data_IF_207508816275
#
_entry.id   IF_207508816275
#
_cell.length_a   1.000
_cell.length_b   1.000
_cell.length_c   1.000
_cell.angle_alpha   90.00
_cell.angle_beta   90.00
_cell.angle_gamma   90.00
#
_symmetry.space_group_name_H-M   'P 1'
#
loop_
_entity.id
_entity.type
_entity.pdbx_description
1 polymer ?
#
# COMPACT_ATOMS: atom_id res chain seq x y z
N UNK A 1 -83.88 32.89 36.03
CA UNK A 1 -83.60 32.52 34.85
C UNK A 1 -82.38 32.19 34.15
N UNK A 2 -82.02 31.13 33.85
CA UNK A 2 -81.12 30.82 32.67
C UNK A 2 -79.76 31.01 33.16
N UNK A 3 -78.95 30.27 32.61
CA UNK A 3 -78.49 28.57 32.92
C UNK A 3 -77.10 28.34 32.51
N UNK A 4 -76.49 27.30 33.11
CA UNK A 4 -74.89 26.57 33.36
C UNK A 4 -74.82 26.59 32.05
N UNK A 5 -73.88 26.67 31.41
CA UNK A 5 -72.45 26.14 30.52
C UNK A 5 -71.17 26.23 31.07
N UNK A 6 -70.77 24.63 31.18
CA UNK A 6 -68.83 24.63 31.10
C UNK A 6 -68.78 24.38 29.46
N UNK A 7 -67.18 25.49 29.71
CA UNK A 7 -66.55 24.86 28.48
C UNK A 7 -65.32 25.12 29.28
N UNK A 8 -64.91 23.19 28.71
CA UNK A 8 -63.22 22.70 28.87
C UNK A 8 -62.22 23.41 28.58
N UNK A 9 -60.90 23.14 28.76
CA UNK A 9 -59.53 22.74 28.18
C UNK A 9 -59.19 23.85 27.06
N UNK A 10 -57.58 24.21 27.21
CA UNK A 10 -56.58 23.65 26.83
C UNK A 10 -55.36 24.39 27.65
N UNK A 11 -54.60 23.91 28.65
CA UNK A 11 -53.13 24.43 28.60
C UNK A 11 -52.69 24.59 27.33
N UNK A 12 -51.55 25.38 27.25
CA UNK A 12 -50.68 26.02 26.40
C UNK A 12 -49.68 27.02 26.44
N UNK A 13 -48.44 26.53 27.18
CA UNK A 13 -47.54 26.97 27.52
C UNK A 13 -46.48 26.81 26.40
N UNK A 14 -46.33 27.58 25.61
CA UNK A 14 -45.31 27.16 23.87
C UNK A 14 -43.86 27.75 24.66
N UNK A 15 -43.40 27.02 25.39
CA UNK A 15 -41.83 26.74 25.24
C UNK A 15 -41.09 26.73 23.93
N UNK A 16 -40.61 27.92 23.38
CA UNK A 16 -40.10 27.70 22.09
C UNK A 16 -38.86 27.55 22.55
N UNK A 17 -38.40 25.75 22.80
CA UNK A 17 -36.52 25.34 22.41
C UNK A 17 -36.19 25.63 21.13
N UNK A 18 -35.40 26.59 21.16
CA UNK A 18 -34.60 26.89 19.67
C UNK A 18 -33.70 25.66 19.69
N UNK A 19 -33.43 24.50 19.28
CA UNK A 19 -32.75 23.78 18.91
C UNK A 19 -31.68 23.76 18.04
N UNK A 20 -30.72 24.99 18.26
CA UNK A 20 -29.41 25.05 17.32
C UNK A 20 -29.23 23.59 16.89
N UNK A 21 -29.48 23.14 15.96
CA UNK A 21 -28.73 21.89 15.19
C UNK A 21 -26.97 22.30 15.22
N UNK A 22 -25.69 22.74 15.69
CA UNK A 22 -24.57 22.96 14.83
C UNK A 22 -24.42 21.41 14.79
N UNK A 23 -24.84 21.24 13.11
CA UNK A 23 -24.26 20.12 12.09
C UNK A 23 -22.62 20.73 12.17
N UNK A 24 -22.08 19.76 13.04
CA UNK A 24 -19.79 19.96 12.55
C UNK A 24 -19.97 19.02 11.85
N UNK A 25 -19.85 19.56 10.24
CA UNK A 25 -19.50 19.26 9.47
C UNK A 25 -17.72 19.39 10.22
N UNK A 26 -17.20 18.00 10.30
CA UNK A 26 -15.83 17.53 10.16
C UNK A 26 -15.35 17.46 8.96
N UNK A 27 -15.06 18.63 8.65
CA UNK A 27 -14.12 18.77 7.08
C UNK A 27 -12.99 17.71 7.39
N UNK A 28 -13.19 16.54 7.23
CA UNK A 28 -11.79 15.49 6.91
C UNK A 28 -10.58 15.86 6.47
N UNK A 29 -9.80 16.94 6.80
CA UNK A 29 -8.47 17.28 5.60
C UNK A 29 -8.29 15.89 5.59
N UNK A 30 -8.50 15.36 4.29
CA UNK A 30 -7.46 14.52 3.37
C UNK A 30 -6.21 14.90 3.16
N UNK A 31 -5.44 13.93 4.59
CA UNK A 31 -3.79 14.26 4.02
C UNK A 31 -3.62 13.96 2.67
N UNK A 32 -2.59 14.17 1.46
CA UNK A 32 -2.58 14.23 0.33
C UNK A 32 -1.25 13.05 0.27
N UNK A 33 -0.39 12.84 -0.92
CA UNK A 33 1.02 12.49 -1.42
C UNK A 33 1.52 13.79 -1.38
N UNK A 34 0.84 14.91 -1.66
CA UNK A 34 2.23 16.06 -1.47
C UNK A 34 1.99 16.47 -0.01
N UNK A 35 2.22 15.65 1.03
CA UNK A 35 1.89 16.44 2.46
C UNK A 35 3.06 15.41 3.21
N UNK A 36 4.08 14.68 2.64
CA UNK A 36 4.86 13.65 2.70
C UNK A 36 6.40 14.30 2.29
N UNK A 37 7.34 14.04 3.51
CA UNK A 37 8.18 14.39 2.92
C UNK A 37 9.16 13.03 2.39
N UNK A 38 10.46 13.38 1.56
CA UNK A 38 10.93 11.95 0.99
C UNK A 38 10.65 10.83 0.61
N UNK A 39 9.83 11.43 -0.45
CA UNK A 39 8.70 10.16 -1.01
C UNK A 39 9.59 9.70 -2.30
N UNK A 40 10.08 10.35 -2.89
CA UNK A 40 11.46 9.70 -3.98
C UNK A 40 12.57 9.97 -4.24
N UNK A 41 13.20 8.68 -4.81
CA UNK A 41 14.87 9.15 -4.98
C UNK A 41 15.14 9.74 -5.54
N UNK A 42 16.72 10.19 -5.39
CA UNK A 42 17.36 11.12 -5.51
C UNK A 42 17.94 10.55 -7.40
N UNK A 43 17.42 8.93 -7.90
CA UNK A 43 17.75 8.18 -9.09
C UNK A 43 19.09 7.97 -9.30
N UNK A 44 19.70 7.18 -8.41
CA UNK A 44 21.03 6.75 -8.69
C UNK A 44 21.38 6.20 -9.97
N UNK A 45 20.34 5.63 -9.91
CA UNK A 45 19.72 4.96 -11.14
C UNK A 45 18.13 4.97 -11.76
N UNK A 46 18.06 6.16 -12.80
CA UNK A 46 17.04 7.19 -13.40
C UNK A 46 16.00 6.06 -13.45
N UNK A 47 14.50 5.70 -13.80
CA UNK A 47 13.84 5.00 -14.28
C UNK A 47 13.51 5.39 -15.89
N UNK A 48 13.66 4.91 -16.96
CA UNK A 48 13.20 5.39 -18.38
C UNK A 48 11.63 4.66 -18.43
N UNK A 49 10.94 5.69 -19.42
CA UNK A 49 10.07 4.37 -19.80
C UNK A 49 10.52 4.45 -21.14
N UNK A 50 9.55 3.43 -21.66
CA UNK A 50 10.41 2.61 -23.10
C UNK A 50 8.95 1.90 -23.98
N UNK A 51 9.49 0.96 -25.07
CA UNK A 51 8.03 0.92 -25.39
C UNK A 51 8.19 -0.96 -25.44
N UNK A 52 8.88 -1.34 -24.93
CA UNK A 52 9.59 -2.69 -24.02
C UNK A 52 10.46 -2.49 -23.29
N UNK A 53 10.60 -3.03 -22.22
CA UNK A 53 11.50 -3.27 -21.06
C UNK A 53 12.63 -4.28 -22.27
N UNK A 54 14.28 -4.07 -21.42
CA UNK A 54 15.29 -4.73 -21.77
C UNK A 54 15.99 -5.19 -20.63
N UNK A 55 16.17 -6.63 -19.86
CA UNK A 55 16.56 -6.96 -19.05
C UNK A 55 17.95 -6.28 -18.83
N UNK A 56 18.86 -6.09 -19.71
CA UNK A 56 20.09 -5.52 -19.58
C UNK A 56 20.49 -4.55 -19.44
N UNK A 57 19.12 -3.31 -19.19
CA UNK A 57 18.85 -2.02 -19.05
C UNK A 57 18.46 -1.54 -17.46
N UNK A 58 19.34 -1.23 -16.66
CA UNK A 58 18.48 -0.77 -14.97
C UNK A 58 17.36 -0.13 -15.72
N UNK A 59 16.35 -0.36 -14.59
CA UNK A 59 15.14 0.40 -14.08
C UNK A 59 14.46 0.94 -15.60
N UNK A 60 14.41 0.62 -16.88
CA UNK A 60 13.72 0.14 -17.90
C UNK A 60 12.36 0.05 -17.89
N UNK A 61 11.23 0.70 -18.31
CA UNK A 61 9.73 -0.08 -17.30
C UNK A 61 8.82 0.59 -18.83
N UNK A 62 7.93 -0.62 -19.22
CA UNK A 62 6.84 -0.52 -19.80
C UNK A 62 5.59 -0.01 -19.88
N UNK A 63 5.43 -0.98 -18.31
CA UNK A 63 3.90 -0.69 -17.11
C UNK A 63 4.66 0.21 -16.04
N UNK A 64 2.86 0.76 -15.85
CA UNK A 64 3.43 1.48 -14.90
C UNK A 64 1.89 1.13 -13.78
N UNK A 65 2.04 1.21 -12.68
CA UNK A 65 1.27 1.07 -11.52
C UNK A 65 1.10 2.31 -10.79
N UNK A 66 -0.15 3.61 -11.11
CA UNK A 66 -0.30 4.91 -10.78
C UNK A 66 -0.97 4.37 -8.73
N UNK A 67 -0.84 5.54 -8.44
CA UNK A 67 -1.43 5.71 -7.03
C UNK A 67 -2.83 5.28 -6.92
N UNK A 68 -3.28 4.39 -5.57
CA UNK A 68 -4.44 4.37 -5.55
C UNK A 68 -5.03 5.42 -4.80
N UNK A 69 -5.77 6.15 -5.63
CA UNK A 69 -6.69 7.62 -4.77
C UNK A 69 -7.77 7.28 -4.27
N UNK A 70 -7.86 5.67 -4.06
CA UNK A 70 -9.59 5.84 -3.38
C UNK A 70 -9.78 5.38 -1.66
N UNK A 71 -10.78 6.12 -1.17
CA UNK A 71 -10.87 6.78 0.06
C UNK A 71 -11.12 5.25 1.19
N UNK A 72 -9.90 4.98 1.94
CA UNK A 72 -9.71 4.18 2.66
C UNK A 72 -8.86 2.84 2.39
N UNK A 73 -7.81 3.39 0.99
CA UNK A 73 -6.88 2.87 1.00
C UNK A 73 -5.56 3.60 1.99
N UNK A 74 -4.66 2.39 2.79
CA UNK A 74 -3.95 3.07 3.29
C UNK A 74 -2.13 2.30 2.86
N UNK A 75 -0.89 2.98 2.37
CA UNK A 75 0.02 2.58 2.16
C UNK A 75 0.53 1.82 3.14
N UNK A 76 1.75 1.34 2.74
CA UNK A 76 2.43 0.89 4.06
C UNK A 76 3.73 1.68 3.39
N UNK A 77 4.70 2.11 4.41
CA UNK A 77 5.70 3.60 4.29
C UNK A 77 7.00 2.83 4.99
N UNK A 78 8.10 3.87 4.76
CA UNK A 78 9.02 3.50 5.82
C UNK A 78 9.45 4.63 6.22
N UNK A 79 9.45 6.15 5.92
CA UNK A 79 9.86 7.19 6.23
C UNK A 79 9.46 8.50 6.37
N UNK A 80 7.76 8.20 6.06
CA UNK A 80 7.27 9.88 5.76
C UNK A 80 6.21 9.37 6.70
N UNK A 81 6.07 8.31 7.26
CA UNK A 81 4.66 8.23 8.01
C UNK A 81 5.04 8.92 9.47
N UNK A 82 5.48 9.63 10.00
CA UNK A 82 5.67 10.14 11.23
C UNK A 82 4.38 10.07 11.85
N UNK A 83 3.28 10.41 11.32
CA UNK A 83 1.98 10.38 12.14
C UNK A 83 0.94 9.11 11.38
N UNK A 84 0.11 8.30 11.83
CA UNK A 84 -0.28 7.58 11.00
C UNK A 84 -1.80 8.00 10.59
N UNK A 85 -2.13 8.73 9.42
CA UNK A 85 -2.81 9.64 8.83
C UNK A 85 -3.53 8.50 7.31
N UNK A 86 -4.79 8.32 6.98
CA UNK A 86 -4.89 7.26 6.07
C UNK A 86 -4.52 8.86 4.79
N UNK A 87 -4.60 8.10 4.05
CA UNK A 87 -3.81 8.70 2.21
C UNK A 87 -3.02 10.10 2.51
N UNK A 88 -2.25 9.75 4.01
CA UNK A 88 -1.06 10.70 3.89
C UNK A 88 0.40 9.54 3.95
N UNK A 89 1.07 9.91 4.31
CA UNK A 89 2.64 9.06 4.53
C UNK A 89 2.65 7.88 4.53
N UNK A 90 1.61 6.88 4.39
CA UNK A 90 1.14 5.57 4.62
C UNK A 90 1.45 5.61 6.17
N UNK A 91 1.58 3.91 6.65
CA UNK A 91 1.91 3.18 7.70
C UNK A 91 3.05 2.77 8.02
N UNK A 92 3.99 3.21 8.48
CA UNK A 92 5.41 2.93 9.74
C UNK A 92 5.92 2.12 10.03
N UNK A 93 6.97 0.93 9.67
CA UNK A 93 7.32 -0.33 10.94
C UNK A 93 7.31 0.31 12.34
N UNK A 94 6.60 -0.37 13.29
CA UNK A 94 7.42 -0.16 14.30
C UNK A 94 8.64 -0.87 15.19
N UNK A 95 9.03 -1.81 14.78
CA UNK A 95 10.31 -2.35 14.92
C UNK A 95 11.35 -1.65 14.32
N UNK A 96 12.94 -2.12 15.17
CA UNK A 96 14.12 -1.34 15.66
C UNK A 96 14.24 -0.73 14.13
N UNK A 97 14.35 0.25 13.60
CA UNK A 97 15.23 1.06 11.99
C UNK A 97 15.86 0.23 11.55
N UNK A 98 17.55 -1.10 12.40
CA UNK A 98 18.32 -1.86 12.16
C UNK A 98 17.67 -2.69 11.63
N UNK A 99 16.21 -3.61 11.52
CA UNK A 99 15.52 -4.69 11.27
C UNK A 99 15.39 -4.23 9.96
N UNK A 100 14.80 -3.07 9.12
CA UNK A 100 14.22 -2.52 8.16
C UNK A 100 14.62 -3.33 6.63
N UNK A 101 16.51 -2.92 6.82
CA UNK A 101 16.95 -3.69 5.69
C UNK A 101 18.74 -3.79 5.99
N UNK A 102 18.74 -5.15 5.66
CA UNK A 102 20.04 -5.78 5.62
C UNK A 102 21.34 -5.22 5.21
N UNK A 103 21.34 -4.13 3.98
CA UNK A 103 22.44 -3.08 3.83
C UNK A 103 21.67 -2.25 3.44
N UNK A 104 22.65 -1.22 2.93
CA UNK A 104 22.30 0.51 2.45
C UNK A 104 21.28 1.06 3.35
N UNK A 105 20.99 0.51 4.83
CA UNK A 105 20.39 1.48 5.59
C UNK A 105 21.33 2.65 6.23
N UNK A 106 20.41 3.38 7.16
CA UNK A 106 19.02 3.52 7.43
C UNK A 106 18.71 3.96 5.97
N UNK A 107 17.29 3.58 5.65
CA UNK A 107 16.51 4.22 4.69
C UNK A 107 16.26 5.97 5.15
N UNK A 108 15.52 6.39 4.32
CA UNK A 108 15.99 7.84 4.10
C UNK A 108 14.68 8.35 3.39
N UNK A 109 14.40 7.62 2.59
CA UNK A 109 13.42 7.87 1.79
C UNK A 109 12.42 6.75 1.39
N UNK A 110 10.94 7.35 1.17
CA UNK A 110 10.18 6.29 0.87
C UNK A 110 9.67 5.93 -0.47
N UNK A 111 8.74 4.92 -1.42
CA UNK A 111 8.89 4.17 -2.51
C UNK A 111 9.66 4.59 -3.13
N UNK A 112 10.85 4.05 -2.59
CA UNK A 112 12.72 3.97 -3.22
C UNK A 112 12.58 2.40 -2.86
N UNK A 113 14.00 1.80 -3.41
CA UNK A 113 14.52 1.27 -3.25
C UNK A 113 16.08 1.43 -2.84
N UNK A 114 17.14 0.50 -2.19
CA UNK A 114 18.24 1.14 -1.64
C UNK A 114 19.21 2.04 -2.07
N UNK A 115 19.03 1.93 -3.81
CA UNK A 115 20.28 2.35 -4.51
C UNK A 115 21.54 1.51 -4.61
N UNK A 116 22.29 2.14 -4.51
CA UNK A 116 24.20 1.99 -4.12
C UNK A 116 24.45 2.16 -2.71
N UNK A 117 23.75 2.15 -2.05
CA UNK A 117 23.75 2.07 -0.22
C UNK A 117 23.34 3.42 -0.05
N UNK A 118 23.86 4.08 1.18
CA UNK A 118 23.33 4.83 2.07
C UNK A 118 23.17 6.39 1.70
N UNK A 119 22.36 7.05 1.69
CA UNK A 119 22.14 8.15 0.92
C UNK A 119 21.49 8.15 -0.72
N UNK A 120 21.73 6.64 -1.32
CA UNK A 120 21.18 6.62 -2.51
C UNK A 120 19.71 6.09 -2.48
N UNK A 121 18.98 6.04 -4.04
CA UNK A 121 17.65 5.57 -3.68
C UNK A 121 17.45 5.48 -5.40
N UNK A 122 16.46 4.57 -5.68
CA UNK A 122 15.98 4.92 -7.02
C UNK A 122 14.38 4.15 -6.81
N UNK A 123 13.40 4.54 -7.92
CA UNK A 123 12.50 4.28 -7.66
C UNK A 123 12.37 2.58 -8.11
N UNK A 124 10.71 2.13 -7.93
CA UNK A 124 10.58 0.63 -7.49
C UNK A 124 10.19 0.05 -9.14
N UNK A 125 10.80 -0.62 -9.67
CA UNK A 125 10.37 -1.17 -10.46
C UNK A 125 11.15 -2.34 -10.71
N UNK A 126 10.15 -3.52 -10.78
CA UNK A 126 9.97 -4.48 -10.89
C UNK A 126 9.26 -5.35 -12.03
N UNK A 127 9.78 -6.22 -12.27
CA UNK A 127 9.57 -6.75 -13.99
C UNK A 127 9.44 -5.92 -14.84
N UNK A 128 9.89 -5.04 -15.10
CA UNK A 128 9.34 -3.98 -16.14
C UNK A 128 8.14 -3.22 -15.65
N UNK A 129 7.50 -2.98 -14.40
CA UNK A 129 6.52 -2.24 -13.61
C UNK A 129 6.83 -1.48 -13.72
N UNK A 130 6.94 -0.14 -13.65
CA UNK A 130 7.00 0.94 -12.45
C UNK A 130 5.48 1.11 -11.31
N UNK A 131 6.51 1.33 -10.11
CA UNK A 131 5.34 1.64 -8.91
C UNK A 131 5.87 2.91 -8.65
N UNK A 132 4.50 3.66 -8.52
CA UNK A 132 4.25 5.05 -8.16
C UNK A 132 4.32 5.03 -6.38
N UNK A 133 4.17 3.56 -5.97
CA UNK A 133 3.80 3.69 -4.45
C UNK A 133 4.83 1.91 -4.05
N UNK A 134 5.42 1.79 -2.85
CA UNK A 134 6.21 0.74 -2.36
C UNK A 134 7.10 0.91 -1.67
N UNK A 135 7.57 0.15 -1.32
CA UNK A 135 8.50 -0.29 -0.23
C UNK A 135 9.28 -0.88 -0.89
N UNK A 136 10.91 -0.51 -0.75
CA UNK A 136 12.35 -1.25 -1.22
C UNK A 136 13.46 -1.35 0.07
N UNK A 137 13.82 -2.76 -0.01
CA UNK A 137 14.98 -3.08 1.10
C UNK A 137 16.15 -3.53 0.42
N UNK A 138 17.24 -4.23 1.20
CA UNK A 138 17.90 -5.39 0.68
C UNK A 138 17.72 -6.28 2.13
N UNK A 139 17.44 -7.89 1.63
CA UNK A 139 17.49 -9.07 2.20
C UNK A 139 18.55 -8.85 3.49
N UNK A 140 18.51 -9.16 4.33
CA UNK A 140 17.54 -10.26 5.02
C UNK A 140 16.91 -8.36 5.60
N UNK A 141 15.16 -8.26 5.52
CA UNK A 141 14.46 -7.33 6.04
C UNK A 141 13.51 -8.09 7.10
N UNK A 142 12.94 -7.26 7.92
CA UNK A 142 11.74 -7.63 8.75
C UNK A 142 10.83 -6.18 9.08
N UNK A 143 10.10 -6.18 8.57
CA UNK A 143 8.97 -5.01 8.63
C UNK A 143 7.87 -5.26 9.54
N UNK A 144 7.50 -4.95 10.70
CA UNK A 144 6.10 -4.76 11.25
C UNK A 144 5.52 -3.76 12.01
N UNK A 145 4.38 -3.88 11.47
CA UNK A 145 3.42 -2.75 10.79
C UNK A 145 2.29 -2.93 12.19
N UNK A 146 1.84 -2.17 12.95
CA UNK A 146 0.75 -1.76 14.08
C UNK A 146 -0.64 -1.70 12.78
N UNK A 147 -1.62 -2.61 13.40
CA UNK A 147 -3.08 -3.07 12.47
C UNK A 147 -4.07 -2.64 13.30
N UNK A 148 -3.43 -1.73 14.91
CA UNK A 148 -4.76 -1.33 16.28
C UNK A 148 -5.69 0.19 15.80
N UNK A 149 -4.73 0.69 14.69
CA UNK A 149 -5.57 2.13 14.39
C UNK A 149 -6.21 2.08 13.62
N UNK A 150 -6.63 1.31 12.24
CA UNK A 150 -7.73 1.35 12.11
C UNK A 150 -8.34 0.14 11.52
N UNK A 151 -9.81 -0.17 10.81
CA UNK A 151 -10.29 -1.55 10.28
C UNK A 151 -10.09 -1.76 9.38
N UNK A 152 -8.41 -2.51 9.14
CA UNK A 152 -8.03 -2.88 7.70
C UNK A 152 -8.64 -4.11 7.96
N UNK A 153 -9.28 -4.47 6.32
CA UNK A 153 -9.92 -6.14 5.76
C UNK A 153 -8.92 -6.28 4.52
N UNK A 154 -8.24 -6.06 4.06
CA UNK A 154 -7.27 -6.74 3.26
C UNK A 154 -5.59 -6.02 2.98
N UNK A 155 -5.01 -6.60 2.59
CA UNK A 155 -3.63 -5.89 2.30
C UNK A 155 -3.79 -6.27 0.75
N UNK A 156 -2.96 -5.90 -0.21
CA UNK A 156 -2.52 -5.53 -1.82
C UNK A 156 -1.17 -5.19 -1.76
N UNK A 157 -0.51 -6.08 -2.99
CA UNK A 157 0.47 -5.77 -3.00
C UNK A 157 1.00 -6.37 -4.35
N UNK A 158 2.36 -6.18 -4.67
CA UNK A 158 3.26 -6.75 -6.10
C UNK A 158 4.88 -7.26 -5.50
N UNK A 159 4.89 -8.31 -4.87
CA UNK A 159 6.55 -8.41 -4.20
C UNK A 159 7.39 -9.05 -5.56
N UNK A 160 8.50 -8.49 -5.43
CA UNK A 160 10.06 -9.12 -6.54
C UNK A 160 11.26 -8.34 -6.19
N UNK A 161 12.15 -9.09 -7.08
CA UNK A 161 13.58 -7.71 -6.90
C UNK A 161 13.00 -7.13 -7.94
N UNK A 162 14.11 -5.94 -7.15
CA UNK A 162 14.14 -4.37 -8.52
C UNK A 162 15.43 -4.47 -9.65
N UNK A 163 14.61 -4.05 -10.51
CA UNK A 163 15.33 -3.96 -11.68
C UNK A 163 16.44 -3.13 -12.04
N UNK A 164 16.29 -2.44 -10.57
CA UNK A 164 17.69 -1.75 -10.00
C UNK A 164 19.22 -2.29 -10.25
N UNK A 165 19.09 -3.99 -10.34
CA UNK A 165 20.14 -4.53 -10.41
C UNK A 165 20.13 -5.48 -11.68
N UNK A 166 21.13 -5.12 -12.30
CA UNK A 166 20.56 -5.95 -13.96
C UNK A 166 21.34 -7.18 -13.90
N UNK A 167 21.64 -8.13 -15.19
CA UNK A 167 22.55 -9.58 -14.71
C UNK A 167 23.76 -9.21 -15.16
N UNK A 168 24.49 -7.79 -16.05
CA UNK A 168 25.81 -7.54 -15.94
C UNK A 168 26.32 -7.64 -14.79
N UNK A 169 25.72 -6.85 -13.52
CA UNK A 169 26.48 -6.30 -12.22
C UNK A 169 25.80 -7.53 -11.31
N UNK A 170 24.78 -8.20 -11.14
CA UNK A 170 24.54 -8.37 -10.53
C UNK A 170 24.15 -10.33 -10.97
N UNK A 171 24.49 -11.12 -11.94
CA UNK A 171 24.28 -12.32 -12.59
C UNK A 171 22.89 -12.21 -12.48
N UNK A 172 21.88 -12.60 -11.60
CA UNK A 172 19.90 -13.02 -12.16
C UNK A 172 19.57 -11.76 -11.32
N UNK A 173 20.16 -10.64 -11.24
CA UNK A 173 19.55 -9.50 -10.53
C UNK A 173 18.76 -9.53 -8.84
N UNK A 174 20.10 -10.68 -8.35
CA UNK A 174 19.63 -10.75 -7.01
C UNK A 174 18.62 -12.11 -6.57
N UNK A 175 18.26 -12.82 -5.60
CA UNK A 175 17.41 -13.25 -5.20
C UNK A 175 16.60 -12.92 -3.65
N UNK A 176 15.37 -13.46 -3.47
CA UNK A 176 14.61 -13.25 -2.59
C UNK A 176 13.17 -14.33 -2.01
N UNK A 177 12.99 -14.34 -1.30
CA UNK A 177 11.39 -14.80 -0.59
C UNK A 177 10.84 -14.13 0.34
N UNK A 178 9.21 -14.19 0.27
CA UNK A 178 8.78 -13.39 0.69
C UNK A 178 7.58 -13.72 1.68
N UNK A 179 7.48 -13.27 3.08
CA UNK A 179 6.76 -14.06 4.12
C UNK A 179 5.93 -12.72 4.55
N UNK A 180 4.27 -13.09 4.64
CA UNK A 180 3.37 -12.43 4.70
C UNK A 180 3.17 -13.15 6.73
N UNK A 181 2.88 -12.06 7.67
CA UNK A 181 2.21 -13.09 8.83
C UNK A 181 1.70 -11.87 9.64
N UNK A 182 0.40 -12.57 9.92
CA UNK A 182 -0.54 -11.69 10.83
C UNK A 182 -0.56 -12.15 12.61
N UNK A 183 -0.43 -11.30 12.97
CA UNK A 183 -0.41 -11.96 14.39
C UNK A 183 0.56 -12.80 15.13
N UNK A 184 1.46 -12.90 13.98
CA UNK A 184 2.65 -14.38 14.29
C UNK A 184 2.09 -15.23 13.40
N UNK A 185 1.03 -15.02 12.81
CA UNK A 185 0.47 -16.57 11.64
C UNK A 185 0.83 -16.19 10.65
N UNK A 186 1.34 -17.09 10.03
CA UNK A 186 1.91 -16.85 8.44
C UNK A 186 0.65 -16.94 7.38
N UNK A 187 0.34 -16.25 6.52
CA UNK A 187 -0.80 -16.02 5.89
C UNK A 187 -0.43 -16.14 4.16
N UNK A 188 0.83 -15.83 3.82
CA UNK A 188 1.64 -15.87 2.71
C UNK A 188 2.93 -15.72 2.86
N UNK A 189 3.82 -17.59 1.73
CA UNK A 189 4.81 -17.19 1.39
C UNK A 189 5.28 -17.69 0.23
N UNK A 190 5.73 -16.72 -0.42
CA UNK A 190 6.58 -17.03 -1.80
C UNK A 190 7.40 -17.94 -1.98
N UNK A 191 7.60 -18.60 -3.31
CA UNK A 191 8.80 -19.46 -3.60
C UNK A 191 10.32 -18.32 -3.92
N UNK A 192 11.08 -18.66 -3.63
CA UNK A 192 12.34 -17.72 -4.24
C UNK A 192 11.99 -17.41 -5.49
N UNK A 193 11.73 -16.46 -5.75
CA UNK A 193 11.88 -15.13 -6.77
C UNK A 193 13.56 -14.61 -7.19
N UNK A 194 13.91 -14.59 -8.34
CA UNK A 194 14.93 -13.76 -8.89
C UNK A 194 14.65 -12.99 -9.43
N UNK A 195 15.73 -11.93 -9.73
CA UNK A 195 15.40 -10.63 -10.56
C UNK A 195 15.10 -10.97 -11.83
N UNK A 196 16.04 -11.92 -12.80
CA UNK A 196 15.86 -12.66 -13.79
C UNK A 196 16.04 -13.94 -14.27
N UNK A 197 15.30 -14.22 -15.31
CA UNK A 197 15.39 -15.90 -15.31
C UNK A 197 15.35 -16.01 -17.17
N UNK A 198 16.36 -16.54 -17.77
CA UNK A 198 16.74 -17.25 -19.33
C UNK A 198 16.82 -15.54 -19.99
N UNK A 199 16.87 -15.01 -19.38
CA UNK A 199 17.61 -13.29 -19.94
C UNK A 199 16.31 -12.50 -20.10
N UNK A 200 15.13 -12.99 -19.38
CA UNK A 200 14.56 -11.96 -19.02
C UNK A 200 14.21 -11.56 -17.77
N UNK A 201 13.66 -10.25 -17.55
CA UNK A 201 12.71 -9.94 -16.32
C UNK A 201 12.10 -11.07 -15.76
N UNK A 202 12.01 -11.23 -14.31
CA UNK A 202 11.11 -11.31 -13.60
C UNK A 202 10.21 -11.13 -12.73
N UNK A 203 8.75 -11.08 -13.97
CA UNK A 203 7.34 -10.47 -13.88
C UNK A 203 7.46 -10.21 -11.50
N UNK A 204 6.54 -9.44 -11.76
CA UNK A 204 6.32 -8.81 -10.32
C UNK A 204 5.06 -9.71 -9.59
N UNK A 205 5.31 -10.63 -8.46
CA UNK A 205 4.12 -11.51 -7.81
C UNK A 205 2.85 -10.73 -7.02
N UNK A 206 1.77 -10.56 -8.13
CA UNK A 206 1.23 -10.07 -6.66
C UNK A 206 0.97 -10.78 -5.91
N UNK A 207 0.29 -10.42 -4.60
CA UNK A 207 -0.01 -10.60 -3.22
C UNK A 207 -1.21 -10.31 -2.80
N UNK A 208 -2.22 -10.93 -2.19
CA UNK A 208 -3.48 -10.45 -1.42
C UNK A 208 -4.07 -11.60 -0.50
N UNK A 209 -4.52 -11.34 0.63
CA UNK A 209 -5.36 -11.71 1.43
C UNK A 209 -6.22 -10.83 2.59
N UNK A 210 -6.93 -11.52 3.20
CA UNK A 210 -8.00 -11.08 3.94
C UNK A 210 -6.95 -10.78 5.18
N UNK A 211 -7.11 -9.60 5.91
CA UNK A 211 -6.78 -9.13 7.35
C UNK A 211 -8.00 -9.90 8.51
N UNK A 212 -8.11 -10.55 9.04
CA UNK A 212 -8.62 -11.13 10.41
C UNK A 212 -9.10 -9.79 10.98
N UNK A 213 -10.51 -9.56 11.66
CA UNK A 213 -11.16 -8.51 12.28
C UNK A 213 -10.74 -8.56 13.76
N UNK A 214 -9.88 -7.64 13.91
CA UNK A 214 -8.96 -7.35 15.45
C UNK A 214 -7.60 -8.08 15.17
N UNK A 215 -6.91 -7.82 14.02
CA UNK A 215 -5.54 -8.09 13.82
C UNK A 215 -4.78 -6.89 14.58
N UNK A 216 -3.89 -7.61 15.39
CA UNK A 216 -3.25 -6.18 15.69
C UNK A 216 -1.39 -5.79 15.01
N UNK A 217 -1.10 -7.36 14.14
CA UNK A 217 0.30 -6.83 13.99
C UNK A 217 0.56 -7.92 12.17
N UNK A 218 1.21 -6.87 11.64
CA UNK A 218 1.26 -7.44 10.03
C UNK A 218 2.60 -7.68 9.96
N UNK A 219 3.47 -8.75 9.87
CA UNK A 219 4.74 -8.62 9.69
C UNK A 219 4.85 -9.14 8.43
N UNK A 220 6.17 -8.57 7.87
CA UNK A 220 6.44 -9.04 6.51
C UNK A 220 8.15 -9.01 6.62
N UNK A 221 8.52 -10.36 5.89
CA UNK A 221 9.69 -10.93 6.38
C UNK A 221 10.73 -10.65 4.31
N UNK A 222 11.42 -10.12 4.10
CA UNK A 222 11.66 -9.92 2.83
C UNK A 222 13.16 -11.01 3.24
N UNK A 223 13.26 -11.98 2.71
CA UNK A 223 14.76 -13.46 2.63
C UNK A 223 15.49 -12.65 1.69
N UNK A 224 16.75 -13.83 1.71
CA UNK A 224 17.70 -13.81 0.56
C UNK A 224 17.62 -15.21 -0.24
N UNK A 225 16.70 -15.67 -0.57
CA UNK A 225 16.19 -16.60 -1.51
C UNK A 225 17.05 -18.18 -0.93
N UNK A 226 17.95 -18.10 0.08
CA UNK A 226 18.77 -19.26 0.68
C UNK A 226 20.29 -19.19 -0.15
N UNK A 227 20.77 -18.41 -1.03
CA UNK A 227 22.29 -18.44 -1.60
C UNK A 227 22.45 -17.59 -1.14
N UNK A 228 22.72 -16.62 -0.45
CA UNK A 228 23.25 -15.59 0.17
C UNK A 228 22.40 -14.32 0.02
N UNK A 229 23.10 -12.88 0.81
CA UNK A 229 22.49 -11.26 0.66
C UNK A 229 22.86 -10.77 -0.75
N UNK A 230 23.33 -11.40 -1.97
CA UNK A 230 24.13 -11.01 -2.62
C UNK A 230 23.36 -10.43 -4.05
N UNK A 231 23.45 -9.25 -3.73
CA UNK A 231 22.24 -8.12 -4.78
C UNK A 231 20.66 -8.50 -4.52
N UNK A 232 20.50 -8.92 -3.21
CA UNK A 232 19.13 -8.86 -3.10
C UNK A 232 18.17 -7.64 -2.70
N UNK A 233 18.04 -6.82 -3.71
CA UNK A 233 17.24 -6.01 -3.55
C UNK A 233 16.30 -5.97 -3.81
N UNK A 234 15.04 -6.34 -2.73
CA UNK A 234 13.99 -6.53 -2.56
C UNK A 234 13.29 -5.67 -2.42
N UNK A 235 11.42 -5.77 -2.85
CA UNK A 235 11.04 -4.69 -3.04
C UNK A 235 8.85 -5.42 -3.39
N UNK A 236 8.57 -4.49 -2.67
CA UNK A 236 6.97 -4.55 -2.50
C UNK A 236 6.71 -3.12 -3.34
N UNK A 237 5.57 -3.54 -4.82
CA UNK A 237 5.21 -2.42 -5.29
C UNK A 237 3.78 -2.29 -4.76
N UNK A 238 2.97 -1.10 -5.05
CA UNK A 238 1.63 -0.83 -4.11
C UNK A 238 1.03 -1.42 -3.36
N UNK A 239 1.93 -1.46 -2.11
CA UNK A 239 2.00 -2.27 -0.87
C UNK A 239 1.06 -1.83 -0.18
N UNK A 240 -0.20 -1.66 0.48
CA UNK A 240 -1.51 -1.31 0.63
C UNK A 240 -2.42 -1.70 1.67
N UNK A 241 -2.84 -1.30 2.26
CA UNK A 241 -4.22 -2.06 3.51
C UNK A 241 -4.96 -1.27 3.13
N UNK A 242 -6.09 -2.01 2.92
CA UNK A 242 -7.91 -1.89 2.75
C UNK A 242 -8.68 -1.99 3.59
N UNK A 243 -8.99 -0.86 4.17
CA UNK A 243 -10.25 -0.78 4.93
C UNK A 243 -11.76 -1.23 4.07
N UNK A 244 -13.27 -0.88 4.99
CA UNK A 244 -14.11 -0.95 4.08
C UNK A 244 -15.06 -0.48 3.18
N UNK A 245 -14.33 0.78 3.63
CA UNK A 245 -14.43 1.92 2.57
C UNK A 245 -14.26 1.84 1.08
N UNK A 246 -12.85 0.99 1.33
CA UNK A 246 -11.93 1.19 -0.13
C UNK A 246 -12.59 -0.16 -0.75
N UNK A 247 -13.05 -1.29 -0.10
CA UNK A 247 -13.59 -2.11 -0.51
C UNK A 247 -15.01 -2.22 -1.23
N UNK A 248 -15.72 -1.21 -0.69
CA UNK A 248 -17.44 -0.80 -0.87
C UNK A 248 -17.41 -0.33 -1.89
N UNK A 249 -16.20 0.44 -2.40
CA UNK A 249 -16.72 0.95 -4.08
C UNK A 249 -16.19 -0.18 -4.99
N UNK A 250 -17.60 -0.79 -5.54
CA UNK A 250 -17.80 -1.26 -6.90
C UNK A 250 -16.41 0.02 -7.58
N UNK A 251 -15.44 -1.06 -8.40
CA UNK A 251 -14.39 -0.15 -9.80
C UNK A 251 -15.52 0.76 -10.48
N UNK A 252 -15.53 1.79 -10.23
CA UNK A 252 -15.80 3.46 -11.40
C UNK A 252 -16.48 2.75 -13.01
N UNK A 253 -14.89 1.16 -12.97
CA UNK A 253 -15.28 1.42 -14.81
C UNK A 253 -15.89 0.02 -14.62
N UNK A 254 -16.63 -0.59 -14.17
CA UNK A 254 -17.49 -1.74 -14.81
C UNK A 254 -18.88 -0.59 -15.39
N UNK A 255 -18.09 -1.02 -16.54
CA UNK A 255 -19.63 -0.41 -17.41
C UNK A 255 -20.55 -0.96 -17.49
N UNK A 256 -21.89 -1.24 -17.54
CA UNK A 256 -22.84 -2.11 -17.13
C UNK A 256 -22.78 -3.16 -18.17
N UNK A 257 -22.04 -4.05 -18.46
CA UNK A 257 -22.08 -5.28 -19.48
C UNK A 257 -23.51 -5.55 -19.10
N UNK A 258 -24.44 -5.67 -20.27
CA UNK A 258 -25.88 -5.42 -20.43
C UNK A 258 -26.27 -7.63 -21.09
N UNK A 259 -25.24 -7.79 -20.14
CA UNK A 259 -25.42 -9.60 -20.21
C UNK A 259 -26.03 -10.25 -19.75
N UNK A 260 -26.37 -9.56 -17.89
CA UNK A 260 -26.79 -10.19 -17.28
C UNK A 260 -28.22 -10.03 -16.80
N UNK A 261 -28.95 -9.67 -17.84
CA UNK A 261 -30.58 -9.42 -17.79
C UNK A 261 -31.33 -10.40 -18.95
N UNK A 262 -30.15 -11.15 -19.46
CA UNK A 262 -30.72 -11.91 -20.64
C UNK A 262 -31.16 -14.13 -20.17
N UNK A 263 -31.19 -13.88 -19.20
CA UNK A 263 -32.07 -15.29 -18.50
C UNK A 263 -33.34 -15.35 -17.88
N UNK A 264 -33.85 -14.64 -18.70
CA UNK A 264 -35.27 -14.38 -17.99
C UNK A 264 -36.65 -14.32 -19.23
N UNK A 265 -36.26 -14.39 -20.28
CA UNK A 265 -37.14 -14.74 -21.58
C UNK A 265 -36.50 -15.54 -22.81
N UNK A 266 -36.66 -16.68 -22.87
CA UNK A 266 -36.92 -17.29 -23.96
C UNK A 266 -36.87 -18.79 -23.75
#
# INVERSE_FOLDING_TARGET
MKKWRFRTLKHSILFALSILFIVGLALSVHAAKSDCTNLEGDGAKPIAEVSSEDVGVQNDYDEVVEDDTRAGVVYLALIGGSQPVPNACGLIPKNPIAQWTGWGGPLDTDNATIGEGAGTRNHIVIGGIYFERGLGAHSVSTLVYDLAGDDYVKFEGYVGMSDEKDPGDCGHGGSGDFIFSIDGTEVFASETLQGTVDGENVDALKVEFEIPTGAQELTIVMGNGGDGAGCDHSAIGDARLLTPLATAVEPANKLPTIWGHLKDSY
#
